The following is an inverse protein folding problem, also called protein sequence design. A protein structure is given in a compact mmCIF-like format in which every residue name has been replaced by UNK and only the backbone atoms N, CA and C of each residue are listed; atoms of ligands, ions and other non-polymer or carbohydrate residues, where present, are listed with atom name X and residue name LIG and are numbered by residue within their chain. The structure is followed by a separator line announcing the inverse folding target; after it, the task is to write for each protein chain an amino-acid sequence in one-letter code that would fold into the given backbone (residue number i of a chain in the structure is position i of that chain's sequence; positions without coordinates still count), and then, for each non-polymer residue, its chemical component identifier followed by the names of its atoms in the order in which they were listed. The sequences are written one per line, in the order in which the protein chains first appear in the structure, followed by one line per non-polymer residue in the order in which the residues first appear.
data_IF_417698128124
#
_entry.id   IF_417698128124
#
_cell.length_a   1.000
_cell.length_b   1.000
_cell.length_c   1.000
_cell.angle_alpha   90.00
_cell.angle_beta   90.00
_cell.angle_gamma   90.00
#
_symmetry.space_group_name_H-M   'P 1'
#
loop_
_entity.id
_entity.type
_entity.pdbx_description
1 polymer ?
#
# COMPACT_ATOMS: atom_id res chain seq x y z
N UNK A 1 -10.24 13.49 -15.55
CA UNK A 1 -8.36 13.12 -15.56
C UNK A 1 -8.51 13.76 -13.99
N UNK A 2 -8.53 15.50 -14.01
CA UNK A 2 -8.35 15.85 -12.77
C UNK A 2 -8.64 15.54 -11.49
N UNK A 3 -10.25 15.00 -11.07
CA UNK A 3 -10.94 14.57 -10.37
C UNK A 3 -10.95 12.81 -9.57
N UNK A 4 -9.58 12.59 -11.18
CA UNK A 4 -9.56 11.14 -10.57
C UNK A 4 -8.27 10.52 -9.94
N UNK A 5 -7.17 11.56 -10.49
CA UNK A 5 -5.69 11.46 -9.67
C UNK A 5 -5.23 12.67 -8.94
N UNK A 6 -4.97 11.97 -7.88
CA UNK A 6 -3.57 13.63 -7.36
C UNK A 6 -1.98 13.42 -7.99
N UNK A 7 -1.07 14.41 -7.35
CA UNK A 7 0.11 14.60 -7.23
C UNK A 7 0.39 13.82 -5.69
N UNK A 8 1.22 13.05 -6.08
CA UNK A 8 1.73 12.00 -4.91
C UNK A 8 3.30 12.30 -4.65
N UNK A 9 3.33 11.77 -3.11
CA UNK A 9 4.44 12.01 -2.60
C UNK A 9 5.27 10.35 -1.95
N UNK A 10 6.07 9.71 -2.58
CA UNK A 10 6.34 8.31 -2.15
C UNK A 10 7.30 8.73 -0.73
N UNK A 11 7.66 8.12 0.47
CA UNK A 11 8.70 8.92 1.44
C UNK A 11 8.96 7.38 1.92
N UNK A 12 10.41 7.39 1.76
CA UNK A 12 10.79 5.91 2.65
C UNK A 12 12.16 6.57 3.73
N UNK A 13 12.18 5.62 4.45
CA UNK A 13 12.87 6.01 5.55
C UNK A 13 13.93 4.58 6.13
N UNK A 14 15.15 4.72 6.20
CA UNK A 14 15.37 3.90 6.28
C UNK A 14 17.12 3.95 7.29
N UNK A 15 16.95 3.51 8.36
CA UNK A 15 17.94 3.64 10.19
C UNK A 15 18.81 2.24 10.44
N UNK A 16 19.83 2.00 10.38
CA UNK A 16 20.60 1.37 10.63
C UNK A 16 21.37 1.74 11.55
N UNK A 17 21.51 0.71 12.36
CA UNK A 17 22.73 0.62 13.57
C UNK A 17 23.94 -0.70 13.28
N UNK A 18 25.24 -0.86 13.49
CA UNK A 18 25.64 -1.97 13.83
C UNK A 18 26.76 -1.56 14.83
N UNK A 19 27.22 -2.47 15.58
CA UNK A 19 27.96 -2.64 17.00
C UNK A 19 28.77 -3.83 17.12
N UNK A 20 29.79 -3.65 18.03
CA UNK A 20 30.71 -5.59 18.33
C UNK A 20 30.99 -4.98 19.47
N UNK A 21 30.00 -5.20 20.87
CA UNK A 21 29.89 -4.98 22.09
C UNK A 21 30.79 -6.38 22.45
N UNK A 22 32.14 -5.88 23.13
CA UNK A 22 33.15 -7.35 23.57
C UNK A 22 32.91 -7.97 22.11
N UNK A 23 33.00 -9.25 22.40
CA UNK A 23 32.76 -10.11 21.04
C UNK A 23 31.48 -10.33 20.06
N UNK A 24 30.43 -9.66 20.81
CA UNK A 24 29.17 -9.74 19.96
C UNK A 24 29.37 -8.97 18.51
N UNK A 25 28.39 -9.40 17.66
CA UNK A 25 28.19 -8.41 16.88
C UNK A 25 26.80 -8.18 16.05
N UNK A 26 26.46 -7.33 16.93
CA UNK A 26 24.74 -6.74 16.55
C UNK A 26 24.64 -5.61 15.09
N UNK A 27 23.38 -5.73 14.59
CA UNK A 27 22.85 -4.96 13.49
C UNK A 27 21.28 -4.76 13.59
N UNK A 28 20.77 -3.64 14.01
CA UNK A 28 19.28 -3.22 13.64
C UNK A 28 19.00 -2.51 13.01
N UNK A 29 18.25 -2.48 12.50
CA UNK A 29 17.48 -1.29 11.43
C UNK A 29 15.90 -1.39 11.61
N UNK A 30 15.67 -0.62 10.99
CA UNK A 30 14.18 0.34 11.16
C UNK A 30 14.04 0.78 10.06
N UNK A 31 12.58 0.53 9.13
CA UNK A 31 12.48 0.90 7.67
C UNK A 31 10.58 1.51 8.15
N UNK A 32 10.26 2.36 7.36
CA UNK A 32 9.03 3.24 7.64
C UNK A 32 8.87 3.77 5.81
N UNK A 33 8.13 3.45 5.19
CA UNK A 33 7.97 3.41 3.81
C UNK A 33 5.75 4.03 4.02
N UNK A 34 6.10 5.47 3.35
CA UNK A 34 4.70 6.00 2.83
C UNK A 34 4.27 6.02 1.44
N UNK A 35 3.82 5.19 1.13
CA UNK A 35 3.64 5.52 -0.53
C UNK A 35 2.00 5.75 -1.12
N UNK A 36 1.83 6.68 -1.25
CA UNK A 36 0.27 7.51 -1.91
C UNK A 36 -0.09 7.40 -3.41
N UNK A 37 -1.02 6.28 -3.52
CA UNK A 37 -1.11 5.83 -5.23
C UNK A 37 -1.44 6.90 -5.79
N UNK A 38 -1.57 7.20 -6.93
CA UNK A 38 -2.04 8.49 -8.18
C UNK A 38 -3.47 8.35 -8.12
N UNK A 39 -4.22 7.15 -7.72
CA UNK A 39 -5.52 7.33 -7.45
C UNK A 39 -5.62 7.50 -6.24
N UNK A 40 -6.81 8.53 -6.03
CA UNK A 40 -7.29 8.91 -4.67
C UNK A 40 -7.67 7.15 -4.21
N UNK A 41 -7.29 7.43 -2.34
CA UNK A 41 -8.00 5.97 -2.00
C UNK A 41 -6.44 4.94 -1.96
N UNK A 42 -5.76 4.96 -2.61
CA UNK A 42 -4.89 4.10 -2.82
C UNK A 42 -3.76 4.45 -2.43
N UNK A 43 -3.44 3.90 -0.88
CA UNK A 43 -2.21 4.43 0.23
C UNK A 43 -1.69 2.95 0.38
N UNK A 44 -0.31 3.10 0.78
CA UNK A 44 0.55 1.78 1.21
C UNK A 44 1.33 2.57 2.28
N UNK A 45 1.29 1.63 3.49
CA UNK A 45 2.22 2.00 4.53
C UNK A 45 2.85 0.79 4.81
N UNK A 46 4.37 0.64 5.54
CA UNK A 46 5.07 -0.52 5.73
C UNK A 46 5.99 -0.16 6.76
N UNK A 47 5.86 -0.71 7.51
CA UNK A 47 7.22 -0.17 8.50
C UNK A 47 8.10 -2.23 8.92
N UNK A 48 9.24 -1.59 8.61
CA UNK A 48 10.13 -3.05 9.08
C UNK A 48 11.03 -3.08 9.84
N UNK A 49 11.31 -3.68 10.48
CA UNK A 49 12.34 -4.09 11.71
C UNK A 49 13.30 -5.31 11.51
N UNK A 50 14.45 -5.18 11.60
CA UNK A 50 15.40 -6.24 11.53
C UNK A 50 16.39 -5.98 12.68
N UNK A 51 16.96 -7.32 13.78
CA UNK A 51 17.41 -7.25 14.31
C UNK A 51 18.33 -9.03 13.95
N UNK A 52 19.95 -8.23 14.02
CA UNK A 52 20.64 -9.50 13.80
C UNK A 52 21.61 -9.77 14.83
N UNK A 53 22.26 -10.64 15.43
CA UNK A 53 23.03 -11.16 17.00
C UNK A 53 23.64 -12.11 16.75
N UNK A 54 25.41 -11.70 16.26
CA UNK A 54 26.63 -13.19 16.12
C UNK A 54 27.24 -12.65 17.60
N UNK A 55 26.95 -14.13 17.93
CA UNK A 55 27.86 -13.93 19.70
C UNK A 55 28.50 -15.06 19.42
N UNK A 56 30.10 -15.12 18.87
CA UNK A 56 31.61 -15.89 19.42
C UNK A 56 31.41 -16.44 21.03
N UNK A 57 30.58 -17.63 21.73
CA UNK A 57 30.62 -18.06 23.00
C UNK A 57 32.15 -18.81 23.26
N UNK A 58 32.51 -19.24 22.66
CA UNK A 58 34.00 -19.94 22.42
C UNK A 58 34.95 -20.34 21.41
N UNK A 59 35.73 -20.06 21.12
CA UNK A 59 36.60 -20.20 19.72
C UNK A 59 36.23 -21.68 19.25
N UNK A 60 35.31 -22.40 19.24
CA UNK A 60 34.88 -23.38 18.80
C UNK A 60 33.21 -22.94 18.51
N UNK A 61 32.48 -22.13 19.05
CA UNK A 61 31.15 -22.11 18.98
C UNK A 61 30.57 -20.96 18.90
N UNK A 62 29.78 -20.12 17.63
CA UNK A 62 29.29 -19.28 17.93
C UNK A 62 27.90 -19.58 17.47
N UNK A 63 26.99 -18.38 17.98
CA UNK A 63 25.48 -18.89 17.79
C UNK A 63 25.27 -17.40 17.05
N UNK A 64 24.09 -17.42 16.35
CA UNK A 64 23.76 -16.28 15.93
C UNK A 64 22.50 -16.41 15.81
N UNK A 65 21.16 -15.16 15.78
CA UNK A 65 20.12 -15.03 15.34
C UNK A 65 19.80 -13.99 14.62
N UNK A 66 18.57 -13.52 13.78
CA UNK A 66 18.25 -13.19 12.49
C UNK A 66 16.82 -12.82 13.20
N UNK A 67 16.57 -12.15 13.24
CA UNK A 67 14.67 -11.73 13.24
C UNK A 67 14.38 -10.53 12.51
N UNK A 68 12.87 -10.62 11.63
CA UNK A 68 12.33 -9.59 11.16
C UNK A 68 11.07 -9.65 11.38
N UNK A 69 10.86 -8.12 11.51
CA UNK A 69 8.96 -8.10 11.59
C UNK A 69 9.00 -7.18 10.31
N UNK A 70 7.71 -7.07 9.94
CA UNK A 70 7.26 -6.51 8.99
C UNK A 70 5.70 -6.18 8.98
N UNK A 71 5.38 -5.24 9.51
CA UNK A 71 3.78 -4.77 8.98
C UNK A 71 3.71 -4.12 7.82
N UNK A 72 2.37 -4.19 6.95
CA UNK A 72 2.29 -3.28 5.82
C UNK A 72 0.20 -2.97 6.16
N UNK A 73 -0.20 -2.06 5.76
CA UNK A 73 -1.27 -1.02 5.72
C UNK A 73 -1.53 -1.42 4.06
N UNK A 74 -2.34 -1.42 3.10
CA UNK A 74 -2.85 -1.48 1.83
C UNK A 74 -4.28 -0.87 1.52
N UNK A 75 -4.45 0.59 1.48
CA UNK A 75 -5.89 0.93 1.38
C UNK A 75 -5.96 0.72 0.21
N UNK A 76 -6.67 -0.21 -1.00
CA UNK A 76 -7.39 -0.09 -2.14
C UNK A 76 -8.92 -0.04 -2.39
N UNK A 77 -9.22 0.92 -2.21
CA UNK A 77 -10.90 1.31 -2.69
C UNK A 77 -10.89 1.48 -4.21
N UNK A 78 -10.23 1.44 -4.91
CA UNK A 78 -10.58 0.84 -6.94
C UNK A 78 -10.58 -0.26 -6.90
N UNK A 79 -12.18 -0.27 -7.84
CA UNK A 79 -13.01 -0.99 -8.03
C UNK A 79 -12.22 -1.68 -9.26
N UNK A 80 -13.29 -2.84 -9.75
CA UNK A 80 -12.74 -3.59 -11.10
C UNK A 80 -13.74 -3.17 -12.09
N UNK A 81 -13.43 -3.06 -13.55
CA UNK A 81 -14.01 -3.01 -14.91
C UNK A 81 -14.65 -1.89 -15.00
N UNK A 82 -15.79 -1.63 -14.99
CA UNK A 82 -16.27 -0.21 -14.83
C UNK A 82 -16.23 0.49 -14.01
N UNK A 83 -16.36 -0.09 -12.68
CA UNK A 83 -15.71 0.49 -11.24
C UNK A 83 -13.96 1.16 -11.19
N UNK A 84 -13.58 0.89 -11.79
CA UNK A 84 -11.84 0.95 -11.99
C UNK A 84 -11.63 2.49 -12.44
N UNK A 85 -11.32 3.33 -11.98
CA UNK A 85 -11.11 4.64 -12.05
C UNK A 85 -10.49 4.87 -13.61
N UNK A 86 -9.36 4.45 -14.06
CA UNK A 86 -8.71 4.79 -14.75
C UNK A 86 -9.47 3.66 -16.19
N UNK A 87 -9.95 2.76 -16.06
CA UNK A 87 -10.84 2.16 -17.43
C UNK A 87 -12.02 3.36 -17.37
N UNK A 88 -12.32 3.86 -16.34
CA UNK A 88 -13.37 4.87 -16.12
C UNK A 88 -13.16 6.19 -17.21
N UNK A 89 -12.01 6.68 -16.47
CA UNK A 89 -11.27 7.72 -16.75
C UNK A 89 -11.08 8.29 -18.38
N UNK A 90 -10.38 6.41 -19.01
CA UNK A 90 -10.29 6.41 -20.46
C UNK A 90 -11.19 5.98 -21.01
N UNK A 91 -12.50 5.12 -21.12
CA UNK A 91 -13.32 5.09 -21.71
C UNK A 91 -14.61 5.73 -21.54
N UNK A 92 -14.75 6.64 -20.90
CA UNK A 92 -15.99 7.65 -20.86
C UNK A 92 -15.44 8.79 -21.66
N UNK A 93 -16.28 9.32 -22.61
CA UNK A 93 -15.85 10.65 -23.05
C UNK A 93 -15.78 12.09 -22.73
N UNK A 94 -15.52 12.48 -22.62
CA UNK A 94 -14.99 13.86 -22.02
C UNK A 94 -16.28 14.85 -21.55
N UNK A 95 -17.63 14.79 -22.94
CA UNK A 95 -18.87 14.94 -22.73
C UNK A 95 -19.56 14.54 -21.74
N UNK A 96 -19.13 13.87 -20.95
CA UNK A 96 -19.96 13.22 -19.48
C UNK A 96 -19.37 13.82 -18.46
N UNK A 97 -20.40 14.42 -18.05
CA UNK A 97 -20.11 15.08 -16.40
C UNK A 97 -19.54 13.84 -15.54
N UNK A 98 -19.21 14.27 -14.66
CA UNK A 98 -18.92 13.71 -13.15
C UNK A 98 -20.18 13.86 -12.41
N UNK A 99 -21.03 14.89 -12.40
CA UNK A 99 -21.89 15.29 -11.25
C UNK A 99 -22.93 15.46 -12.43
N UNK A 100 -24.23 15.72 -11.54
CA UNK A 100 -25.90 15.98 -12.31
C UNK A 100 -25.10 17.34 -12.38
N UNK A 101 -25.90 17.87 -13.98
CA UNK A 101 -26.20 19.26 -13.88
C UNK A 101 -27.49 19.49 -13.97
N UNK A 102 -28.31 20.43 -14.05
CA UNK A 102 -29.59 20.86 -13.92
C UNK A 102 -29.19 21.45 -15.43
N UNK A 103 -30.81 22.11 -15.86
CA UNK A 103 -30.55 22.67 -17.38
C UNK A 103 -29.72 23.97 -17.48
N UNK A 104 -29.06 24.47 -16.36
CA UNK A 104 -28.46 26.08 -16.24
C UNK A 104 -26.45 25.43 -16.55
N UNK A 105 -26.56 24.11 -16.11
CA UNK A 105 -25.16 23.52 -15.82
C UNK A 105 -24.67 23.47 -14.85
N UNK A 106 -25.26 23.80 -13.68
CA UNK A 106 -25.05 24.27 -12.08
C UNK A 106 -25.08 22.52 -11.55
N UNK A 107 -24.12 22.37 -10.96
CA UNK A 107 -23.86 21.06 -10.07
C UNK A 107 -24.81 20.93 -9.18
N UNK A 108 -26.09 19.84 -8.89
CA UNK A 108 -26.67 19.56 -8.66
C UNK A 108 -26.16 18.83 -7.18
N UNK A 109 -27.24 18.78 -6.04
CA UNK A 109 -26.16 18.69 -4.64
C UNK A 109 -27.94 17.96 -4.07
N UNK A 110 -27.82 16.92 -3.23
CA UNK A 110 -28.61 16.15 -2.40
C UNK A 110 -29.14 16.79 -1.27
N UNK A 111 -30.04 16.81 -0.62
CA UNK A 111 -30.67 17.71 0.61
C UNK A 111 -29.59 17.39 1.67
N UNK A 112 -28.98 16.68 2.00
CA UNK A 112 -27.59 16.92 2.99
C UNK A 112 -26.49 17.97 2.47
N UNK A 113 -26.54 18.09 0.98
CA UNK A 113 -25.35 19.44 0.75
C UNK A 113 -24.46 18.74 -0.27
N UNK A 114 -24.50 17.41 -0.71
CA UNK A 114 -23.47 16.51 -1.49
C UNK A 114 -23.79 16.67 -2.60
N UNK A 115 -23.10 16.55 -3.04
CA UNK A 115 -22.77 16.40 -5.07
C UNK A 115 -23.49 15.26 -5.37
N UNK A 116 -24.83 15.34 -6.23
CA UNK A 116 -25.04 13.99 -7.34
C UNK A 116 -24.33 13.73 -7.92
N UNK A 117 -24.02 12.72 -8.22
CA UNK A 117 -23.05 11.70 -9.11
C UNK A 117 -24.09 11.79 -10.20
N UNK A 118 -23.14 11.46 -11.32
CA UNK A 118 -23.68 11.45 -12.79
C UNK A 118 -23.65 9.72 -13.33
N UNK A 119 -24.55 8.92 -12.93
CA UNK A 119 -24.94 7.51 -13.39
C UNK A 119 -24.76 6.84 -14.56
N UNK A 120 -24.84 8.07 -15.56
CA UNK A 120 -24.98 7.60 -17.13
C UNK A 120 -26.41 7.36 -17.43
N UNK A 121 -27.27 7.36 -16.92
CA UNK A 121 -28.67 6.30 -16.91
C UNK A 121 -29.58 7.56 -17.34
N UNK A 122 -29.18 8.53 -18.21
CA UNK A 122 -30.17 9.25 -18.65
C UNK A 122 -30.82 10.43 -17.69
N UNK A 123 -30.12 9.89 -16.04
CA UNK A 123 -30.72 11.09 -15.03
C UNK A 123 -30.24 12.66 -15.72
N UNK A 124 -29.33 12.69 -16.52
CA UNK A 124 -28.82 14.24 -17.21
C UNK A 124 -29.35 14.29 -18.36
N UNK A 125 -30.06 15.23 -18.13
CA UNK A 125 -30.68 15.63 -19.54
C UNK A 125 -31.14 14.72 -20.35
N UNK A 126 -31.52 12.91 -19.97
CA UNK A 126 -31.78 12.25 -21.07
C UNK A 126 -30.82 10.93 -21.60
N UNK A 127 -29.14 11.75 -21.40
CA UNK A 127 -28.78 10.95 -22.02
C UNK A 127 -27.90 9.92 -21.46
N UNK A 128 -28.14 8.36 -22.06
CA UNK A 128 -27.65 7.46 -21.22
C UNK A 128 -25.81 7.56 -22.34
N UNK A 129 -25.19 7.14 -21.20
CA UNK A 129 -23.52 6.46 -21.59
C UNK A 129 -23.26 5.75 -22.04
N UNK A 130 -22.92 5.19 -23.06
CA UNK A 130 -22.74 3.99 -24.06
C UNK A 130 -21.51 2.81 -23.56
N UNK A 131 -20.94 3.69 -22.18
CA UNK A 131 -19.80 2.87 -21.29
C UNK A 131 -20.17 3.08 -20.49
N UNK A 132 -20.47 2.14 -18.97
CA UNK A 132 -20.36 2.67 -17.60
C UNK A 132 -22.10 3.05 -17.58
N UNK A 133 -22.34 3.09 -17.80
CA UNK A 133 -24.46 3.70 -17.63
C UNK A 133 -24.47 2.54 -16.12
N UNK A 134 -25.40 3.10 -15.53
CA UNK A 134 -25.52 2.75 -14.02
C UNK A 134 -24.19 2.70 -12.67
N UNK A 135 -22.97 3.28 -13.42
CA UNK A 135 -21.97 3.76 -12.68
C UNK A 135 -21.18 4.97 -12.48
N UNK A 136 -20.56 4.91 -11.20
CA UNK A 136 -19.64 5.92 -11.48
C UNK A 136 -18.29 5.90 -10.60
N UNK A 137 -17.43 5.56 -10.78
CA UNK A 137 -16.08 4.98 -10.93
C UNK A 137 -15.56 5.67 -9.41
N UNK A 138 -15.57 6.82 -9.57
CA UNK A 138 -15.25 8.32 -8.77
C UNK A 138 -15.95 8.11 -7.49
N UNK A 139 -17.65 7.93 -7.49
CA UNK A 139 -18.12 7.46 -6.43
C UNK A 139 -18.00 6.43 -5.57
N UNK A 140 -17.54 5.38 -6.52
CA UNK A 140 -17.34 3.52 -6.00
C UNK A 140 -16.27 4.05 -5.10
N UNK A 141 -15.24 4.37 -5.82
CA UNK A 141 -14.23 4.75 -4.73
C UNK A 141 -14.20 5.43 -3.42
N UNK A 142 -14.71 6.29 -3.37
CA UNK A 142 -15.31 6.40 -1.71
C UNK A 142 -16.10 5.59 -0.95
N UNK A 143 -17.13 4.61 -1.88
CA UNK A 143 -17.84 3.88 -1.08
C UNK A 143 -17.19 2.56 -0.74
N UNK A 144 -16.41 2.13 -1.57
CA UNK A 144 -15.44 0.98 -1.54
C UNK A 144 -14.48 0.90 -0.51
N UNK A 145 -14.53 0.55 0.19
CA UNK A 145 -13.46 0.22 1.46
C UNK A 145 -12.56 -1.17 1.49
N UNK A 146 -11.82 -1.10 0.64
CA UNK A 146 -10.93 -1.99 0.30
C UNK A 146 -9.53 -1.39 1.61
N UNK A 147 -9.45 -2.21 2.13
CA UNK A 147 -8.44 -2.24 3.40
C UNK A 147 -7.70 -3.71 3.68
N UNK A 148 -6.60 -3.75 3.36
CA UNK A 148 -5.41 -5.17 3.51
C UNK A 148 -4.43 -4.76 4.89
N UNK A 149 -4.19 -5.20 5.81
CA UNK A 149 -3.59 -5.29 6.84
C UNK A 149 -2.49 -6.96 6.69
N UNK A 150 -1.12 -6.73 7.21
CA UNK A 150 -0.50 -8.46 7.16
C UNK A 150 0.29 -7.58 8.41
N UNK A 151 0.73 -8.74 8.69
CA UNK A 151 1.88 -8.85 9.93
C UNK A 151 2.77 -10.13 9.45
N UNK A 152 4.12 -9.89 9.40
CA UNK A 152 5.38 -11.02 9.08
C UNK A 152 6.22 -11.06 10.12
N UNK A 153 6.69 -12.13 10.88
CA UNK A 153 7.53 -12.36 11.55
C UNK A 153 8.43 -13.63 10.58
N UNK A 154 9.65 -13.05 10.93
CA UNK A 154 10.64 -14.14 10.42
C UNK A 154 11.82 -14.12 11.66
N UNK A 155 12.16 -15.04 11.67
CA UNK A 155 13.16 -15.52 12.14
C UNK A 155 13.76 -16.97 12.14
N UNK A 156 15.08 -16.82 12.31
CA UNK A 156 16.26 -18.07 11.94
C UNK A 156 17.49 -17.99 13.36
N UNK A 157 17.58 -18.89 13.59
CA UNK A 157 18.45 -19.07 14.85
C UNK A 157 19.58 -19.87 14.09
N UNK A 158 20.90 -20.11 14.68
CA UNK A 158 21.96 -21.04 13.95
C UNK A 158 22.90 -21.05 15.10
N UNK A 159 23.44 -22.49 15.13
CA UNK A 159 24.72 -22.75 15.72
C UNK A 159 25.99 -23.14 15.03
N UNK A 160 27.17 -22.58 14.92
CA UNK A 160 28.38 -23.19 14.32
C UNK A 160 29.37 -23.54 15.45
N UNK A 161 29.50 -24.68 14.78
CA UNK A 161 30.64 -25.51 16.31
C UNK A 161 32.13 -26.00 15.12
N UNK A 162 32.65 -25.20 15.63
CA UNK A 162 34.11 -25.73 14.98
C UNK A 162 34.81 -26.87 15.43
N UNK A 163 35.35 -27.78 15.06
CA UNK A 163 35.61 -29.53 15.48
C UNK A 163 36.86 -29.48 14.69
N UNK A 164 37.96 -30.09 15.20
CA UNK A 164 39.15 -31.05 14.35
C UNK A 164 39.59 -29.96 13.40
N UNK A 165 40.02 -28.63 13.96
CA UNK A 165 40.83 -27.45 13.02
C UNK A 165 39.88 -26.91 11.52
N UNK A 166 39.68 -27.96 11.02
CA UNK A 166 39.31 -28.13 9.53
C UNK A 166 38.15 -28.08 9.11
N UNK A 167 36.86 -28.43 10.56
CA UNK A 167 35.61 -28.79 10.41
C UNK A 167 34.90 -27.64 10.72
N UNK A 168 33.70 -27.14 10.18
CA UNK A 168 32.81 -26.75 10.63
C UNK A 168 31.02 -26.92 10.60
N UNK A 169 30.46 -27.27 11.59
CA UNK A 169 28.80 -27.71 11.68
C UNK A 169 28.59 -26.87 11.82
N UNK A 170 27.03 -26.52 10.95
CA UNK A 170 26.21 -25.42 11.29
C UNK A 170 24.58 -25.95 11.32
N UNK A 171 24.17 -25.52 12.56
CA UNK A 171 22.47 -26.02 12.43
C UNK A 171 21.81 -24.34 12.15
N UNK A 172 20.74 -25.08 11.80
CA UNK A 172 19.94 -23.59 11.34
C UNK A 172 18.15 -24.15 12.25
#
# INVERSE_FOLDING_TARGET
LAESYRNTLRQEYNVSASGSPGNAQIFASFGYLNNKGLIQGEDMQRYTARVRVDYPIKDWLKIGMNAAYSNFEWNNGNGSGTGDVFSFATNVAPIYPVYLRDGNRNIMYDELGYKRYDYGNGSNAGFVRPYAANSNALQELWLNVGNSEGNAINGTAYAEVKFLKDFTFTFN
#
